data_IF_504833780302
#
_entry.id   IF_504833780302
#
_cell.length_a   1.000
_cell.length_b   1.000
_cell.length_c   1.000
_cell.angle_alpha   90.00
_cell.angle_beta   90.00
_cell.angle_gamma   90.00
#
_symmetry.space_group_name_H-M   'P 1'
#
loop_
_entity.id
_entity.type
_entity.pdbx_description
1 polymer ?
#
# COMPACT_ATOMS: atom_id res chain seq x y z
N UNK A 1 3.92 -13.36 4.49
CA UNK A 1 4.37 -12.76 3.37
C UNK A 1 5.88 -11.81 3.48
N UNK A 2 6.17 -11.81 2.48
CA UNK A 2 7.69 -10.21 2.73
C UNK A 2 6.82 -9.10 1.80
N UNK A 3 7.86 -8.27 2.45
CA UNK A 3 7.15 -6.52 1.82
C UNK A 3 8.14 -6.54 0.27
N UNK A 4 7.81 -6.38 -0.37
CA UNK A 4 8.28 -6.47 -1.91
C UNK A 4 8.89 -4.76 -2.14
N UNK A 5 9.30 -4.38 -3.37
CA UNK A 5 9.56 -3.29 -3.50
C UNK A 5 8.51 -2.32 -4.69
N UNK A 6 8.59 -0.70 -4.56
CA UNK A 6 7.63 -0.61 -5.39
C UNK A 6 8.01 -0.44 -6.93
N UNK A 7 9.22 -0.62 -6.86
CA UNK A 7 9.84 -0.78 -8.74
C UNK A 7 9.25 -2.05 -9.12
N UNK A 8 9.26 -3.41 -8.48
CA UNK A 8 8.58 -4.67 -9.07
C UNK A 8 7.24 -4.52 -9.14
N UNK A 9 6.11 -3.84 -7.92
CA UNK A 9 5.35 -4.04 -7.59
C UNK A 9 4.81 -2.60 -9.14
N UNK A 10 5.19 -1.81 -9.50
CA UNK A 10 4.86 -0.99 -10.67
C UNK A 10 5.49 -1.52 -11.72
N UNK A 11 6.28 -2.19 -12.31
CA UNK A 11 6.26 -2.99 -13.28
C UNK A 11 5.58 -3.82 -13.91
N UNK A 12 5.18 -4.41 -12.81
CA UNK A 12 3.52 -5.50 -13.13
C UNK A 12 2.32 -5.08 -12.93
N UNK A 13 2.44 -3.90 -12.72
CA UNK A 13 1.42 -2.62 -12.74
C UNK A 13 1.31 -1.99 -14.34
N UNK A 14 2.51 -1.80 -14.14
CA UNK A 14 2.59 -1.43 -16.25
C UNK A 14 2.35 -2.35 -17.11
N UNK A 15 2.66 -3.28 -17.28
CA UNK A 15 2.59 -4.74 -17.89
C UNK A 15 0.96 -5.49 -18.20
N UNK A 16 0.44 -4.99 -16.74
CA UNK A 16 -1.16 -5.43 -16.64
C UNK A 16 -1.74 -4.19 -17.28
N UNK A 17 -1.39 -3.28 -17.39
CA UNK A 17 -2.13 -2.05 -17.61
C UNK A 17 -3.44 -1.83 -16.75
N UNK A 18 -2.58 -1.39 -15.38
CA UNK A 18 -3.67 -1.08 -14.13
C UNK A 18 -2.54 0.09 -13.13
N UNK A 19 -3.35 0.60 -12.21
CA UNK A 19 -2.69 1.34 -11.75
C UNK A 19 -3.07 0.69 -10.05
N UNK A 20 -1.49 0.55 -8.95
CA UNK A 20 -2.12 0.36 -7.92
C UNK A 20 -2.20 1.78 -6.65
N UNK A 21 -2.95 1.44 -6.08
CA UNK A 21 -3.55 2.28 -4.84
C UNK A 21 -2.39 2.39 -3.99
N UNK A 22 -2.06 3.67 -3.96
CA UNK A 22 -1.14 4.09 -2.78
C UNK A 22 -2.06 4.89 -1.51
N UNK A 23 -2.15 4.29 0.08
CA UNK A 23 -2.60 4.71 0.78
C UNK A 23 -1.47 5.67 2.13
N UNK A 24 -2.09 6.81 2.42
CA UNK A 24 -1.20 6.92 3.76
C UNK A 24 -1.47 6.32 4.95
N UNK A 25 -1.21 5.68 5.56
CA UNK A 25 -1.47 5.58 7.25
C UNK A 25 -0.81 6.12 8.14
N UNK A 26 -1.33 6.69 9.51
CA UNK A 26 -1.10 7.36 10.42
C UNK A 26 -1.33 6.76 11.96
N UNK A 27 -2.04 5.79 12.04
CA UNK A 27 -2.11 4.68 13.36
C UNK A 27 -3.21 3.16 12.60
N UNK A 28 -2.69 2.48 13.79
CA UNK A 28 -2.99 1.10 13.09
C UNK A 28 -4.17 0.62 12.78
N UNK A 29 -5.71 1.55 12.76
CA UNK A 29 -7.01 1.07 12.42
C UNK A 29 -6.61 1.66 10.65
N UNK A 30 -6.33 2.47 10.53
CA UNK A 30 -5.63 2.93 8.88
C UNK A 30 -5.16 1.53 8.34
N UNK A 31 -3.98 1.26 8.69
CA UNK A 31 -3.41 0.02 8.38
C UNK A 31 -4.06 -1.16 8.37
N UNK A 32 -4.96 -1.76 9.46
CA UNK A 32 -5.96 -2.58 9.10
C UNK A 32 -7.29 -2.32 8.34
N UNK A 33 -7.66 -1.21 7.81
CA UNK A 33 -8.72 -0.70 6.87
C UNK A 33 -7.94 -0.94 5.40
N UNK A 34 -7.05 -0.62 5.71
CA UNK A 34 -6.25 -0.97 4.13
C UNK A 34 -5.74 -2.18 3.36
N UNK A 35 -5.28 -3.08 4.51
CA UNK A 35 -4.57 -4.27 4.20
C UNK A 35 -5.98 -4.81 4.31
N UNK A 36 -7.19 -5.15 5.54
CA UNK A 36 -8.21 -5.79 4.51
C UNK A 36 -9.28 -5.62 3.28
N UNK A 37 -8.98 -4.25 3.03
CA UNK A 37 -9.53 -4.06 1.53
C UNK A 37 -8.88 -4.31 0.55
N UNK A 38 -7.13 -4.26 0.81
CA UNK A 38 -6.68 -5.06 -0.67
C UNK A 38 -6.98 -6.67 -0.56
N UNK A 39 -6.59 -7.11 0.85
CA UNK A 39 -7.01 -8.69 0.79
C UNK A 39 -8.65 -8.99 0.12
N UNK A 40 -9.86 -8.24 0.67
CA UNK A 40 -10.83 -8.77 -0.11
C UNK A 40 -11.08 -8.61 -1.78
N UNK A 41 -10.28 -7.06 -2.01
CA UNK A 41 -10.23 -6.88 -4.01
C UNK A 41 -9.05 -7.57 -4.23
N UNK A 42 -8.55 -8.53 -3.60
CA UNK A 42 -7.03 -9.60 -4.49
C UNK A 42 -6.19 -8.51 -4.74
N UNK A 43 -6.22 -7.07 -4.35
CA UNK A 43 -5.37 -6.14 -5.10
C UNK A 43 -3.93 -6.01 -4.51
N UNK A 44 -2.88 -5.42 -5.27
CA UNK A 44 -1.61 -4.99 -4.60
C UNK A 44 -2.22 -3.23 -3.93
N UNK A 45 -0.94 -3.49 -2.97
CA UNK A 45 -1.40 -2.34 -2.28
C UNK A 45 0.30 -1.39 -2.03
N UNK A 46 0.27 -0.11 -1.90
CA UNK A 46 1.41 0.56 -1.44
C UNK A 46 0.94 1.34 -0.11
N UNK A 47 1.23 0.65 1.32
CA UNK A 47 0.90 2.00 2.25
C UNK A 47 2.28 2.99 2.14
N UNK A 48 1.58 4.46 2.77
CA UNK A 48 2.83 5.30 2.57
C UNK A 48 2.62 6.04 3.79
N UNK A 49 4.01 6.68 4.91
CA UNK A 49 3.81 7.12 5.85
C UNK A 49 4.73 8.56 5.57
N UNK A 50 3.84 9.67 5.66
CA UNK A 50 4.67 10.89 5.35
C UNK A 50 5.40 10.91 6.57
N UNK A 51 6.60 12.53 6.49
CA UNK A 51 7.50 12.57 7.95
C UNK A 51 6.20 13.25 8.98
N UNK A 52 5.22 13.39 9.01
CA UNK A 52 4.70 13.86 10.15
C UNK A 52 3.92 12.89 10.40
N UNK A 53 3.62 11.71 9.43
CA UNK A 53 3.11 10.56 10.11
C UNK A 53 3.91 9.68 10.88
N UNK A 54 5.09 9.74 10.28
CA UNK A 54 6.31 8.84 11.09
C UNK A 54 6.25 9.69 11.93
N UNK A 55 6.39 10.95 12.76
CA UNK A 55 6.82 11.78 13.87
C UNK A 55 5.86 11.53 14.94
N UNK A 56 4.41 11.56 14.45
CA UNK A 56 3.19 11.18 15.16
C UNK A 56 3.10 9.98 15.98
N UNK A 57 3.31 9.17 15.03
CA UNK A 57 3.36 7.08 15.43
C UNK A 57 3.87 6.75 16.65
#
# INVERSE_FOLDING_TARGET
MSLVTSSELLAKAEAGEYAVGAFNCNNMELIQAIISAAEAERSPVIIQASQGAIKYA
#
